data_IF_990817615838
#
_entry.id   IF_990817615838
#
_cell.length_a   1.000
_cell.length_b   1.000
_cell.length_c   1.000
_cell.angle_alpha   90.00
_cell.angle_beta   90.00
_cell.angle_gamma   90.00
#
_symmetry.space_group_name_H-M   'P 1'
#
loop_
_entity.id
_entity.type
_entity.pdbx_description
1 polymer ?
#
# COMPACT_ATOMS: atom_id res chain seq x y z
N UNK A 1 15.87 31.08 30.84
CA UNK A 1 16.28 30.65 29.54
C UNK A 1 15.44 32.30 28.98
N UNK A 2 16.65 33.23 27.85
CA UNK A 2 16.88 34.56 27.55
C UNK A 2 15.80 34.68 26.92
N UNK A 3 14.64 35.62 26.61
CA UNK A 3 13.51 35.80 25.84
C UNK A 3 14.02 35.96 24.59
N UNK A 4 15.07 37.09 24.01
CA UNK A 4 16.39 37.49 23.15
C UNK A 4 16.60 35.81 22.78
N UNK A 5 16.92 34.99 23.15
CA UNK A 5 17.52 33.65 22.86
C UNK A 5 16.26 33.07 22.08
N UNK A 6 15.18 32.91 22.62
CA UNK A 6 13.96 32.90 21.70
C UNK A 6 13.33 33.07 20.87
N UNK A 7 13.60 34.46 20.57
CA UNK A 7 13.32 35.28 19.42
C UNK A 7 14.09 35.00 18.47
N UNK A 8 14.73 34.86 18.87
CA UNK A 8 16.32 34.38 17.38
C UNK A 8 16.08 33.50 17.18
N UNK A 9 15.81 32.25 17.86
CA UNK A 9 15.15 30.30 17.51
C UNK A 9 13.92 30.67 16.65
N UNK A 10 12.92 31.40 17.01
CA UNK A 10 11.83 31.74 16.08
C UNK A 10 11.95 32.39 14.85
N UNK A 11 13.08 33.21 14.82
CA UNK A 11 12.83 34.29 13.74
C UNK A 11 13.83 33.26 12.58
N UNK A 12 14.66 32.72 13.18
CA UNK A 12 15.85 31.66 12.21
C UNK A 12 14.71 30.71 11.87
N UNK A 13 14.15 29.66 12.55
CA UNK A 13 13.08 28.89 12.07
C UNK A 13 11.40 29.57 11.37
N UNK A 14 11.39 30.42 11.26
CA UNK A 14 10.23 31.02 10.55
C UNK A 14 10.90 31.13 8.97
N UNK A 15 11.97 31.89 8.67
CA UNK A 15 13.15 32.36 7.68
C UNK A 15 13.21 31.11 7.26
N UNK A 16 14.06 30.01 7.90
CA UNK A 16 14.01 28.92 7.10
C UNK A 16 13.07 28.01 6.33
N UNK A 17 12.19 27.98 7.27
CA UNK A 17 10.37 27.42 6.76
C UNK A 17 10.07 28.33 5.29
N UNK A 18 9.86 29.39 5.77
CA UNK A 18 9.49 30.36 4.33
C UNK A 18 10.69 29.83 3.35
N UNK A 19 11.79 30.24 3.58
CA UNK A 19 12.72 30.20 2.43
C UNK A 19 12.24 28.43 1.59
N UNK A 20 12.47 27.65 2.29
CA UNK A 20 12.53 26.14 2.15
C UNK A 20 10.66 25.72 1.57
N UNK A 21 9.90 26.31 1.95
CA UNK A 21 8.35 26.52 1.71
C UNK A 21 8.16 27.36 -0.07
N UNK A 22 9.27 28.10 -0.36
CA UNK A 22 9.07 28.88 -1.54
C UNK A 22 10.11 28.19 -2.69
N UNK A 23 11.07 27.67 -1.83
CA UNK A 23 12.39 27.05 -2.90
C UNK A 23 12.24 25.99 -3.25
N UNK A 24 11.19 25.12 -2.40
CA UNK A 24 11.25 23.82 -2.81
C UNK A 24 10.34 23.23 -4.06
N UNK A 25 11.14 22.98 -4.67
CA UNK A 25 10.30 22.63 -6.14
C UNK A 25 10.09 21.06 -6.38
N UNK A 26 8.84 20.63 -6.23
CA UNK A 26 8.44 19.22 -6.82
C UNK A 26 8.77 19.15 -7.97
N UNK A 27 9.54 18.13 -7.65
CA UNK A 27 10.07 16.64 -8.95
C UNK A 27 9.25 16.09 -9.12
N UNK A 28 8.51 16.64 -10.40
CA UNK A 28 7.42 15.37 -10.86
C UNK A 28 7.96 15.03 -12.54
N UNK A 29 9.01 13.42 -12.12
CA UNK A 29 9.60 13.46 -14.04
C UNK A 29 8.36 12.94 -14.22
N UNK A 30 8.46 13.67 -15.21
CA UNK A 30 7.78 12.92 -16.55
C UNK A 30 7.77 11.53 -16.90
N UNK A 31 6.92 10.41 -16.19
CA UNK A 31 6.79 9.32 -16.93
C UNK A 31 7.05 8.83 -18.34
N UNK A 32 7.83 8.10 -18.21
CA UNK A 32 7.82 7.26 -20.14
C UNK A 32 6.57 7.23 -20.28
N UNK A 33 6.07 6.97 -21.56
CA UNK A 33 4.28 6.36 -21.46
C UNK A 33 4.46 4.89 -21.77
N UNK A 34 4.18 4.02 -21.58
CA UNK A 34 3.99 2.94 -21.62
C UNK A 34 2.64 2.12 -22.38
N UNK A 35 2.34 1.86 -23.02
CA UNK A 35 1.53 1.52 -23.72
C UNK A 35 1.57 -0.13 -23.14
N UNK A 36 1.20 -0.48 -22.46
CA UNK A 36 0.80 -1.77 -21.05
C UNK A 36 -0.75 -2.29 -21.86
N UNK A 37 -0.68 -3.28 -22.03
CA UNK A 37 -1.74 -4.23 -22.32
C UNK A 37 -2.56 -5.01 -21.29
N UNK A 38 -3.37 -4.35 -20.25
CA UNK A 38 -3.95 -4.94 -19.28
C UNK A 38 -5.00 -5.32 -19.59
N UNK A 39 -5.06 -6.60 -18.91
CA UNK A 39 -6.76 -7.01 -18.98
C UNK A 39 -6.97 -6.18 -17.77
N UNK A 40 -8.06 -4.69 -18.05
CA UNK A 40 -8.44 -4.33 -17.10
C UNK A 40 -9.85 -4.66 -16.19
N UNK A 41 -10.61 -6.03 -16.64
CA UNK A 41 -12.05 -6.35 -16.15
C UNK A 41 -11.15 -7.44 -15.10
N UNK A 42 -9.51 -7.61 -15.12
CA UNK A 42 -9.39 -8.92 -14.33
C UNK A 42 -8.91 -8.22 -13.16
N UNK A 43 -8.37 -6.80 -13.49
CA UNK A 43 -7.75 -6.03 -12.46
C UNK A 43 -8.51 -5.52 -11.34
N UNK A 44 -9.70 -5.10 -12.20
CA UNK A 44 -11.43 -4.90 -11.55
C UNK A 44 -11.71 -5.99 -10.82
N UNK A 45 -11.73 -7.15 -10.92
CA UNK A 45 -12.51 -7.96 -10.45
C UNK A 45 -11.66 -8.19 -9.31
N UNK A 46 -10.06 -8.62 -9.17
CA UNK A 46 -9.39 -8.84 -8.05
C UNK A 46 -9.30 -7.36 -7.14
N UNK A 47 -9.04 -6.54 -7.66
CA UNK A 47 -9.39 -5.46 -6.79
C UNK A 47 -10.86 -5.38 -6.34
N UNK A 48 -11.51 -5.63 -6.66
CA UNK A 48 -13.11 -5.60 -6.24
C UNK A 48 -13.28 -7.19 -5.19
N UNK A 49 -12.95 -8.18 -5.73
CA UNK A 49 -12.57 -9.16 -4.56
C UNK A 49 -11.78 -8.92 -2.96
N UNK A 50 -10.43 -8.10 -3.43
CA UNK A 50 -9.24 -7.85 -2.17
C UNK A 50 -10.37 -6.72 -1.24
N UNK A 51 -11.52 -6.34 -1.86
CA UNK A 51 -11.76 -5.05 -0.64
C UNK A 51 -13.23 -5.76 -0.04
N UNK A 52 -13.66 -7.49 -0.15
CA UNK A 52 -14.44 -8.35 0.31
C UNK A 52 -13.66 -8.86 1.74
N UNK A 53 -12.61 -8.67 1.75
CA UNK A 53 -12.21 -8.88 3.43
C UNK A 53 -11.69 -7.99 4.27
N UNK A 54 -12.26 -8.49 4.79
CA UNK A 54 -12.67 -7.08 6.58
C UNK A 54 -10.92 -7.31 7.39
N UNK A 55 -10.33 -7.04 6.90
CA UNK A 55 -9.15 -6.97 7.18
C UNK A 55 -8.48 -5.29 7.98
N UNK A 56 -9.92 -5.87 9.42
CA UNK A 56 -10.12 -4.22 10.30
C UNK A 56 -9.11 -4.35 11.11
N UNK A 57 -7.71 -3.07 11.34
CA UNK A 57 -7.11 -3.12 12.60
C UNK A 57 -7.81 -2.30 13.58
N UNK A 58 -7.62 -3.12 14.66
CA UNK A 58 -8.57 -2.42 16.00
C UNK A 58 -7.34 -2.11 17.03
N UNK A 59 -7.18 -0.90 17.96
CA UNK A 59 -6.24 -0.37 18.84
C UNK A 59 -6.03 -1.01 19.65
N UNK A 60 -7.30 -1.69 20.24
CA UNK A 60 -7.07 -3.29 21.19
C UNK A 60 -7.06 -4.68 19.83
N UNK A 61 -5.60 -5.10 20.85
CA UNK A 61 -5.28 -5.85 19.52
C UNK A 61 -5.47 -7.34 19.93
N UNK A 62 -6.54 -7.31 20.58
CA UNK A 62 -7.52 -8.87 21.42
C UNK A 62 -8.32 -8.86 20.55
N UNK A 63 -8.75 -8.20 19.44
CA UNK A 63 -10.02 -8.13 18.58
C UNK A 63 -9.56 -7.84 17.18
N UNK A 64 -8.14 -8.51 17.36
CA UNK A 64 -7.71 -9.10 15.74
C UNK A 64 -8.15 -10.23 15.21
N UNK A 65 -8.54 -10.15 14.17
CA UNK A 65 -9.15 -11.24 13.10
C UNK A 65 -8.03 -11.86 12.55
N UNK A 66 -7.23 -12.73 12.84
CA UNK A 66 -6.46 -13.43 12.56
C UNK A 66 -7.06 -14.48 11.18
N UNK A 67 -8.20 -15.14 11.05
CA UNK A 67 -8.66 -15.73 9.84
C UNK A 67 -8.84 -14.79 8.74
N UNK A 68 -9.52 -13.45 9.14
CA UNK A 68 -9.81 -12.47 8.44
C UNK A 68 -8.42 -12.43 6.88
N UNK A 69 -7.04 -11.68 7.89
CA UNK A 69 -5.89 -11.50 7.61
C UNK A 69 -5.25 -12.56 6.76
N UNK A 70 -5.84 -14.18 7.23
CA UNK A 70 -5.06 -15.49 7.05
C UNK A 70 -5.41 -15.60 5.32
N UNK A 71 -7.31 -15.21 5.09
CA UNK A 71 -7.58 -15.47 3.94
C UNK A 71 -7.33 -14.40 3.15
N UNK A 72 -7.26 -13.29 2.83
CA UNK A 72 -6.68 -12.21 2.60
C UNK A 72 -5.17 -12.18 2.02
N UNK A 73 -4.27 -12.56 3.05
CA UNK A 73 -2.91 -13.98 2.25
C UNK A 73 -3.29 -14.38 1.55
N UNK A 74 -3.46 -15.71 1.58
CA UNK A 74 -4.35 -16.59 0.87
C UNK A 74 -4.70 -16.56 -0.74
N UNK A 75 -5.93 -15.15 -0.61
CA UNK A 75 -5.90 -14.21 -1.72
C UNK A 75 -5.32 -13.71 -2.79
N UNK A 76 -4.36 -13.27 -2.15
CA UNK A 76 -3.07 -12.90 -2.74
C UNK A 76 -1.49 -14.06 -3.27
N UNK A 77 -1.99 -15.08 -2.83
CA UNK A 77 -1.18 -16.26 -2.76
C UNK A 77 -1.84 -17.13 -4.41
N UNK A 78 -3.29 -16.94 -4.54
CA UNK A 78 -3.62 -17.66 -5.56
C UNK A 78 -4.29 -16.80 -6.64
N UNK A 79 -3.65 -15.43 -6.59
CA UNK A 79 -4.29 -14.46 -7.38
C UNK A 79 -3.20 -14.03 -8.17
N UNK A 80 -1.93 -14.16 -7.71
CA UNK A 80 -0.56 -13.53 -8.06
C UNK A 80 0.17 -14.88 -7.65
N UNK A 81 0.30 -16.09 -8.49
CA UNK A 81 1.15 -17.25 -9.08
C UNK A 81 2.25 -16.63 -9.27
N UNK A 82 2.55 -16.02 -10.17
CA UNK A 82 4.21 -15.78 -10.64
C UNK A 82 4.87 -14.65 -9.83
N UNK A 83 4.44 -14.09 -8.80
CA UNK A 83 4.80 -13.23 -7.97
C UNK A 83 5.14 -14.36 -6.72
N UNK A 84 4.25 -15.07 -6.47
CA UNK A 84 4.46 -15.85 -5.43
C UNK A 84 5.34 -17.39 -5.68
N UNK A 85 5.56 -17.35 -7.09
CA UNK A 85 6.31 -18.36 -7.40
C UNK A 85 7.67 -18.24 -7.84
N UNK A 86 8.16 -16.58 -8.21
CA UNK A 86 9.22 -15.63 -8.65
C UNK A 86 10.24 -15.28 -7.83
N UNK A 87 9.32 -14.74 -6.68
CA UNK A 87 9.90 -13.61 -5.74
C UNK A 87 10.22 -14.54 -4.38
N UNK A 88 11.15 -13.74 -3.41
CA UNK A 88 11.45 -14.28 -2.57
C UNK A 88 10.30 -13.24 -1.18
N UNK A 89 9.63 -14.54 -0.53
CA UNK A 89 8.93 -13.77 0.24
C UNK A 89 9.56 -14.17 1.71
N UNK A 90 9.27 -12.70 2.55
CA UNK A 90 9.26 -13.24 3.88
C UNK A 90 7.85 -12.35 4.64
N UNK A 91 7.58 -13.61 5.68
CA UNK A 91 6.53 -12.88 6.60
C UNK A 91 7.48 -12.53 7.84
N UNK A 92 6.71 -10.96 7.79
CA UNK A 92 7.09 -10.65 9.84
C UNK A 92 6.00 -10.17 10.74
N UNK A 93 5.94 -11.01 11.41
CA UNK A 93 5.18 -11.26 12.76
C UNK A 93 3.83 -11.74 12.24
N UNK A 94 3.92 -12.64 10.98
CA UNK A 94 3.46 -14.03 10.22
C UNK A 94 2.37 -12.91 9.27
N UNK A 95 1.82 -11.81 9.19
CA UNK A 95 1.57 -10.74 8.87
C UNK A 95 1.89 -9.78 7.72
N UNK A 96 2.52 -9.10 7.96
CA UNK A 96 3.58 -8.26 7.10
C UNK A 96 4.42 -8.98 5.73
N UNK A 97 4.16 -8.46 4.59
CA UNK A 97 4.49 -9.23 3.69
C UNK A 97 5.57 -8.33 3.50
N UNK A 98 7.13 -9.50 2.82
CA UNK A 98 8.21 -8.93 2.15
C UNK A 98 8.62 -9.63 1.09
N UNK A 99 7.65 -8.84 -0.01
CA UNK A 99 8.33 -9.54 -1.40
C UNK A 99 9.44 -8.90 -2.00
N UNK A 100 10.77 -10.12 -2.59
CA UNK A 100 12.08 -9.45 -2.84
C UNK A 100 12.22 -10.17 -4.48
N UNK A 101 11.76 -8.97 -5.32
CA UNK A 101 11.88 -9.33 -6.70
C UNK A 101 13.87 -8.66 -7.34
N UNK A 102 14.42 -9.79 -7.21
CA UNK A 102 15.85 -9.98 -7.47
C UNK A 102 15.91 -9.10 -8.60
N UNK A 103 16.97 -7.79 -8.80
CA UNK A 103 17.49 -7.53 -9.78
C UNK A 103 18.61 -7.70 -10.80
N UNK A 104 18.54 -7.55 -12.42
CA UNK A 104 19.88 -8.20 -13.23
C UNK A 104 21.46 -7.51 -12.68
N UNK A 105 21.24 -6.92 -12.13
CA UNK A 105 22.75 -6.01 -11.63
C UNK A 105 23.30 -5.89 -9.98
N UNK A 106 24.32 -5.89 -9.85
CA UNK A 106 24.50 -6.29 -8.01
C UNK A 106 25.38 -5.03 -7.94
N UNK A 107 25.52 -4.22 -7.03
CA UNK A 107 25.88 -3.12 -6.26
C UNK A 107 24.70 -1.71 -6.53
N UNK A 108 23.65 -2.18 -6.99
CA UNK A 108 22.31 -0.73 -7.25
C UNK A 108 21.58 -0.52 -5.70
N UNK A 109 21.44 0.77 -5.31
CA UNK A 109 20.59 0.81 -4.24
C UNK A 109 18.63 0.10 -4.67
N UNK A 110 18.48 -0.61 -3.59
CA UNK A 110 17.16 -0.93 -4.13
C UNK A 110 15.94 -0.43 -4.28
N UNK A 111 15.37 -0.38 -4.54
CA UNK A 111 13.70 0.23 -4.99
C UNK A 111 12.85 -0.50 -3.57
N UNK A 112 11.76 0.67 -2.72
CA UNK A 112 11.26 0.16 -2.01
C UNK A 112 9.58 0.42 -2.22
N UNK A 113 8.94 -0.35 -2.55
CA UNK A 113 7.09 -0.18 -2.64
C UNK A 113 6.79 -0.81 -1.52
N UNK A 114 6.03 0.40 -0.61
CA UNK A 114 5.14 0.29 0.43
C UNK A 114 3.81 0.71 0.13
N UNK A 115 2.92 -0.23 1.13
CA UNK A 115 1.44 -0.07 0.89
C UNK A 115 1.01 -0.88 1.89
N UNK A 116 -0.19 -1.02 2.31
CA UNK A 116 -0.82 -1.60 3.93
C UNK A 116 -2.08 -2.16 3.02
N UNK A 117 -2.51 -3.37 4.01
CA UNK A 117 -4.21 -4.13 3.43
C UNK A 117 -5.14 -3.83 4.66
N UNK A 118 -4.22 -3.33 6.10
CA UNK A 118 -5.59 -3.23 7.23
C UNK A 118 -6.06 -1.72 6.59
N UNK A 119 -7.57 -1.90 7.11
CA UNK A 119 -8.38 -0.51 7.01
C UNK A 119 -8.93 -0.71 8.34
N UNK A 120 -8.85 1.06 8.46
CA UNK A 120 -9.92 1.83 9.16
C UNK A 120 -11.25 0.54 9.57
N UNK A 121 -12.00 0.57 10.81
CA UNK A 121 -13.40 0.16 10.98
C UNK A 121 -14.09 1.39 10.27
N UNK A 122 -15.38 0.74 9.85
CA UNK A 122 -16.51 1.26 9.87
C UNK A 122 -17.34 1.72 10.52
N UNK A 123 -17.24 3.17 11.23
CA UNK A 123 -18.34 3.38 12.67
C UNK A 123 -19.55 3.08 12.67
N UNK A 124 -19.75 2.43 13.81
CA UNK A 124 -20.78 1.47 14.64
C UNK A 124 -22.30 2.28 14.06
N UNK A 125 -23.30 1.39 13.37
CA UNK A 125 -24.27 2.21 13.61
C UNK A 125 -24.27 3.48 12.37
N UNK A 126 -23.78 3.34 11.61
CA UNK A 126 -22.97 3.74 9.93
C UNK A 126 -23.34 3.43 8.80
N UNK A 127 -23.29 1.77 8.80
CA UNK A 127 -23.41 1.17 7.48
C UNK A 127 -24.85 1.28 6.66
N UNK A 128 -25.40 1.95 7.29
CA UNK A 128 -26.95 2.62 6.34
C UNK A 128 -26.25 3.61 5.27
N UNK A 129 -25.63 4.45 5.76
CA UNK A 129 -25.12 5.77 5.26
C UNK A 129 -24.09 5.31 4.20
N UNK A 130 -23.86 4.19 3.59
CA UNK A 130 -22.74 3.72 2.58
C UNK A 130 -24.36 3.36 1.58
N UNK A 131 -23.84 4.08 0.16
CA UNK A 131 -24.66 3.84 -0.84
C UNK A 131 -24.31 2.42 -1.67
N UNK A 132 -23.00 1.76 -1.16
CA UNK A 132 -22.82 0.64 -1.70
C UNK A 132 -22.14 -0.12 -0.20
N UNK A 133 -22.39 -1.24 -0.09
CA UNK A 133 -21.66 -1.87 1.32
C UNK A 133 -20.06 -1.66 1.86
N UNK A 134 -19.87 -0.98 3.36
CA UNK A 134 -18.29 -1.28 2.73
C UNK A 134 -17.76 -1.75 2.75
N UNK A 135 -17.79 -3.34 2.63
CA UNK A 135 -17.26 -4.10 2.50
C UNK A 135 -17.36 -5.24 1.29
N UNK A 136 -18.68 -4.72 0.00
CA UNK A 136 -19.32 -5.23 -0.87
C UNK A 136 -18.20 -5.43 -1.97
N UNK A 137 -17.20 -4.69 -2.27
CA UNK A 137 -16.44 -4.72 -3.51
C UNK A 137 -17.05 -4.11 -4.72
N UNK A 138 -18.16 -3.15 -4.40
CA UNK A 138 -19.32 -3.25 -5.96
C UNK A 138 -18.92 -2.12 -6.76
N UNK A 139 -19.11 -2.67 -7.80
CA UNK A 139 -18.51 -2.31 -9.03
C UNK A 139 -19.70 -1.83 -9.52
N UNK A 140 -19.58 -0.14 -9.60
CA UNK A 140 -21.16 0.79 -10.41
C UNK A 140 -20.33 1.99 -10.92
N UNK A 141 -21.29 2.18 -11.72
CA UNK A 141 -21.22 3.32 -12.51
C UNK A 141 -19.74 4.06 -12.41
N UNK A 142 -18.99 3.32 -12.91
CA UNK A 142 -16.79 3.44 -13.08
C UNK A 142 -16.71 3.95 -11.98
N UNK A 143 -16.94 3.54 -11.18
CA UNK A 143 -16.17 3.13 -9.49
C UNK A 143 -16.50 1.81 -8.86
N UNK A 144 -15.41 1.54 -8.07
CA UNK A 144 -15.17 0.71 -7.36
C UNK A 144 -15.78 0.81 -5.36
N UNK A 145 -16.65 0.25 -4.95
CA UNK A 145 -16.98 0.69 -3.48
C UNK A 145 -16.38 -0.09 -2.58
N UNK A 146 -15.63 0.73 -1.48
CA UNK A 146 -15.57 -0.60 -0.32
C UNK A 146 -14.54 0.37 0.55
N UNK A 147 -14.33 -0.31 1.50
CA UNK A 147 -12.93 0.49 2.97
C UNK A 147 -12.02 -0.66 2.49
N UNK A 148 -10.95 0.52 2.47
CA UNK A 148 -9.62 0.13 1.73
C UNK A 148 -9.50 0.64 0.17
N UNK A 149 -10.27 1.04 -0.25
CA UNK A 149 -10.21 1.60 -1.93
C UNK A 149 -9.45 2.55 -2.12
N UNK A 150 -9.36 3.44 -1.15
CA UNK A 150 -8.13 4.74 -1.48
C UNK A 150 -6.96 4.23 -0.29
N UNK A 151 -7.18 3.68 0.54
CA UNK A 151 -6.21 3.25 1.41
C UNK A 151 -6.73 2.23 2.37
N UNK A 152 -5.29 1.18 1.94
CA UNK A 152 -4.66 1.66 1.01
C UNK A 152 -4.51 0.31 -0.14
N UNK A 153 -5.41 -0.18 0.01
CA UNK A 153 -5.27 -2.07 -1.05
C UNK A 153 -5.71 -1.46 -2.20
N UNK A 154 -5.36 -0.67 -2.97
CA UNK A 154 -5.37 0.20 -4.30
C UNK A 154 -3.82 -0.27 -4.24
N UNK A 155 -2.85 0.37 -3.55
CA UNK A 155 -1.58 0.12 -3.17
C UNK A 155 -1.00 -0.95 -3.55
N UNK A 156 -1.36 -1.90 -2.69
CA UNK A 156 -0.98 -3.35 -2.98
C UNK A 156 -1.50 -4.20 -3.81
N UNK A 157 -2.91 -3.91 -4.30
CA UNK A 157 -2.90 -4.66 -5.42
C UNK A 157 -2.80 -3.97 -7.07
N UNK A 158 -2.35 -3.01 -7.04
CA UNK A 158 -1.75 -2.11 -8.10
C UNK A 158 0.02 -2.93 -8.19
N UNK A 159 0.69 -2.90 -7.15
CA UNK A 159 1.90 -3.32 -6.84
C UNK A 159 1.67 -4.55 -7.62
N UNK A 160 1.14 -5.64 -6.93
CA UNK A 160 0.62 -7.05 -7.58
C UNK A 160 0.43 -7.65 -8.83
N UNK A 161 -0.50 -6.11 -9.32
CA UNK A 161 -1.26 -6.53 -10.68
C UNK A 161 0.36 -6.47 -11.40
N UNK A 162 0.41 -5.14 -11.53
CA UNK A 162 1.95 -4.63 -12.56
C UNK A 162 3.12 -5.38 -12.35
N UNK A 163 3.30 -6.39 -10.77
CA UNK A 163 4.52 -7.16 -10.71
C UNK A 163 4.34 -8.29 -11.67
N UNK A 164 3.05 -8.95 -11.42
CA UNK A 164 2.66 -10.44 -11.96
C UNK A 164 2.75 -10.35 -13.73
N UNK A 165 2.11 -9.25 -14.00
CA UNK A 165 1.94 -9.08 -15.21
C UNK A 165 3.36 -9.07 -16.30
N UNK A 166 3.95 -7.75 -15.81
CA UNK A 166 6.07 -8.07 -15.94
C UNK A 166 6.17 -9.14 -16.20
N UNK A 167 6.00 -10.42 -14.65
CA UNK A 167 6.94 -11.76 -14.97
C UNK A 167 6.19 -12.47 -15.44
N UNK A 168 5.18 -12.68 -16.08
CA UNK A 168 4.36 -12.91 -17.29
C UNK A 168 5.25 -12.95 -18.59
N UNK A 169 5.46 -12.03 -18.21
CA UNK A 169 6.62 -11.12 -20.24
C UNK A 169 7.53 -11.50 -19.64
N UNK A 170 8.11 -12.03 -18.86
CA UNK A 170 9.93 -12.69 -18.61
C UNK A 170 10.84 -11.61 -17.89
N UNK A 171 9.97 -10.16 -17.54
CA UNK A 171 10.58 -8.93 -17.25
C UNK A 171 11.49 -9.46 -16.27
N UNK A 172 12.77 -8.58 -16.01
CA UNK A 172 13.47 -8.96 -14.93
C UNK A 172 14.56 -6.98 -14.80
N UNK A 173 14.13 -6.87 -13.81
CA UNK A 173 14.43 -5.34 -13.20
C UNK A 173 15.88 -5.04 -12.91
N UNK A 174 16.79 -3.96 -12.99
CA UNK A 174 18.33 -3.81 -12.98
C UNK A 174 18.23 -3.59 -11.78
N UNK A 175 17.23 -3.72 -10.78
CA UNK A 175 18.10 -3.24 -9.05
C UNK A 175 16.71 -4.30 -8.33
N UNK A 176 17.11 -4.37 -7.45
CA UNK A 176 16.48 -5.19 -6.18
C UNK A 176 14.99 -3.92 -6.22
N UNK A 177 13.81 -5.02 -6.29
CA UNK A 177 12.77 -4.31 -6.06
C UNK A 177 12.12 -5.00 -4.86
N UNK A 178 11.45 -4.24 -3.28
CA UNK A 178 11.26 -4.41 -2.82
C UNK A 178 9.57 -4.19 -2.54
N UNK A 179 8.63 -5.28 -2.13
CA UNK A 179 7.39 -4.84 -1.69
C UNK A 179 7.26 -4.96 -0.52
N UNK A 180 7.07 -3.85 0.59
CA UNK A 180 6.42 -4.33 1.97
C UNK A 180 5.10 -3.21 1.99
N UNK A 181 4.22 -4.69 2.42
CA UNK A 181 2.91 -4.47 2.80
C UNK A 181 2.91 -4.85 4.66
N UNK A 182 2.14 -3.77 5.31
CA UNK A 182 1.86 -3.69 6.52
C UNK A 182 0.54 -4.00 6.64
N UNK A 183 0.25 -4.99 7.94
CA UNK A 183 -1.09 -5.26 8.35
C UNK A 183 -1.72 -4.44 9.72
N UNK A 184 -1.04 -3.25 10.04
CA UNK A 184 -1.74 -2.72 10.91
C UNK A 184 -1.00 -1.14 11.20
N UNK A 185 -0.84 -0.47 10.05
CA UNK A 185 -0.86 1.05 9.68
C UNK A 185 -1.88 1.79 10.27
N UNK A 186 -3.01 1.50 10.16
CA UNK A 186 -4.28 2.17 10.87
C UNK A 186 -4.28 2.71 12.16
N UNK A 187 -3.41 1.99 12.44
CA UNK A 187 -3.21 1.94 14.53
C UNK A 187 -1.60 2.00 14.75
N UNK A 188 -1.44 2.48 13.72
CA UNK A 188 0.53 3.12 13.90
C UNK A 188 1.45 2.44 13.92
N UNK A 189 1.34 0.87 13.37
CA UNK A 189 2.36 -0.13 12.31
C UNK A 189 3.51 -0.65 13.02
N UNK A 190 3.37 -0.82 14.76
CA UNK A 190 4.00 -0.88 15.59
C UNK A 190 4.61 -2.71 15.46
N UNK A 191 3.67 -3.49 14.99
CA UNK A 191 4.12 -4.32 14.29
C UNK A 191 4.43 -4.89 12.84
N UNK A 192 4.39 -4.06 11.83
CA UNK A 192 4.93 -4.34 10.71
C UNK A 192 4.83 -3.56 9.70
N UNK A 193 4.00 -2.37 9.71
CA UNK A 193 4.14 -1.54 9.21
C UNK A 193 5.04 -0.31 9.24
N UNK A 194 5.48 0.32 10.23
CA UNK A 194 6.43 0.92 10.77
C UNK A 194 7.94 0.50 10.36
#
# INVERSE_FOLDING_TARGET
MNLLIVGVFLLIFAIVTVTRTFMTESRQPEPNKAEVALDEDKAIRHFSEALTFKTISYQDRTAFDYPEFERFIEFLEDTYPAVHQQLEVEKVNDYALIYKWSGSESGKKPIGLTSHYDVAPVLEGTEANWEQGPFSGTVTDGEIWGRGTLDDKIGVIGILEAAEHLLEEGYAPKRDVYFMFGFDEEIGGDEGAA
#
